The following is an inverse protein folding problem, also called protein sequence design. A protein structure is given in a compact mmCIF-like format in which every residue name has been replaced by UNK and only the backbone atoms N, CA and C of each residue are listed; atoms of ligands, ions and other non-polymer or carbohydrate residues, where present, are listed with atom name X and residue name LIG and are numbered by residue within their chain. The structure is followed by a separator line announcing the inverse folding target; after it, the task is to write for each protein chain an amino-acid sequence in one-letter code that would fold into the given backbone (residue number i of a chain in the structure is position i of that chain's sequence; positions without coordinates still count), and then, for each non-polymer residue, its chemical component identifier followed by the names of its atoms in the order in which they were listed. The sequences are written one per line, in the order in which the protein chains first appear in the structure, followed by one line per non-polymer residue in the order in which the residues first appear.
data_IF_231961867365
#
_entry.id   IF_231961867365
#
_cell.length_a   1.000
_cell.length_b   1.000
_cell.length_c   1.000
_cell.angle_alpha   90.00
_cell.angle_beta   90.00
_cell.angle_gamma   90.00
#
_symmetry.space_group_name_H-M   'P 1'
#
loop_
_entity.id
_entity.type
_entity.pdbx_description
1 polymer ?
#
# COMPACT_ATOMS: atom_id res chain seq x y z
N UNK A 1 14.76 -2.39 -24.66
CA UNK A 1 14.43 -3.31 -23.07
C UNK A 1 13.63 -2.98 -22.06
N UNK A 2 12.63 -3.09 -21.62
CA UNK A 2 12.09 -2.63 -20.18
C UNK A 2 12.63 -2.65 -19.05
N UNK A 3 12.53 -1.27 -18.18
CA UNK A 3 13.34 -1.44 -17.18
C UNK A 3 12.36 -0.64 -16.06
N UNK A 4 12.56 -1.07 -15.30
CA UNK A 4 11.94 -0.51 -13.71
C UNK A 4 12.99 0.42 -12.93
N UNK A 5 12.55 1.91 -12.57
CA UNK A 5 13.62 2.50 -11.66
C UNK A 5 13.26 1.72 -10.14
N UNK A 6 14.25 1.19 -9.12
CA UNK A 6 14.04 0.78 -8.20
C UNK A 6 15.26 1.54 -7.27
N UNK A 7 14.57 2.33 -5.98
CA UNK A 7 15.02 2.62 -4.98
C UNK A 7 15.78 2.08 -4.30
N UNK A 8 15.14 1.21 -3.62
CA UNK A 8 15.89 0.27 -2.62
C UNK A 8 15.67 -1.11 -2.58
N UNK A 9 16.69 -2.20 -2.58
CA UNK A 9 15.58 -3.48 -1.94
C UNK A 9 16.38 -4.41 -0.88
N UNK A 10 15.09 -4.51 0.17
CA UNK A 10 16.23 -4.93 1.49
C UNK A 10 15.17 -5.75 1.87
N UNK A 11 15.80 -6.49 2.90
CA UNK A 11 15.05 -7.30 3.89
C UNK A 11 14.86 -6.90 4.95
N UNK A 12 13.47 -6.91 5.42
CA UNK A 12 12.68 -6.33 6.91
C UNK A 12 11.77 -7.01 7.29
N UNK A 13 11.10 -6.75 7.98
CA UNK A 13 9.34 -7.13 9.26
C UNK A 13 8.89 -5.87 8.32
N UNK A 14 7.73 -6.52 7.89
CA UNK A 14 6.25 -5.61 7.61
C UNK A 14 5.88 -5.26 9.31
N UNK A 15 5.78 -3.80 9.22
CA UNK A 15 5.07 -2.85 10.07
C UNK A 15 4.10 -2.36 10.47
N UNK A 16 3.20 -2.78 9.21
CA UNK A 16 1.83 -2.48 8.83
C UNK A 16 1.13 -3.59 8.26
N UNK A 17 -0.07 -3.28 8.80
CA UNK A 17 -1.47 -4.21 8.76
C UNK A 17 -1.35 -5.67 9.23
N UNK A 18 -2.56 -6.62 8.54
CA UNK A 18 -2.06 -7.62 9.06
C UNK A 18 -1.19 -8.38 9.25
N UNK A 19 -0.24 -8.20 8.48
CA UNK A 19 1.05 -8.92 7.91
C UNK A 19 2.54 -8.51 9.68
N UNK A 20 1.84 -7.20 10.06
CA UNK A 20 2.77 -7.17 10.67
C UNK A 20 3.48 -7.82 11.66
N UNK A 21 4.91 -7.89 11.61
CA UNK A 21 5.55 -8.47 12.34
C UNK A 21 6.54 -9.90 10.94
N UNK A 22 5.70 -10.08 9.71
CA UNK A 22 6.17 -11.22 8.88
C UNK A 22 7.64 -10.42 7.91
N UNK A 23 8.50 -11.96 8.14
CA UNK A 23 9.94 -11.37 7.26
C UNK A 23 9.89 -11.48 5.69
N UNK A 24 10.03 -10.24 5.04
CA UNK A 24 9.49 -10.06 3.71
C UNK A 24 10.56 -9.16 3.20
N UNK A 25 11.03 -9.26 1.85
CA UNK A 25 11.76 -8.33 0.72
C UNK A 25 11.01 -7.29 0.08
N UNK A 26 11.32 -6.63 0.36
CA UNK A 26 10.89 -5.43 -0.14
C UNK A 26 11.80 -4.85 -1.68
N UNK A 27 10.90 -4.54 -2.35
CA UNK A 27 11.09 -3.78 -3.70
C UNK A 27 10.85 -2.70 -3.57
N UNK A 28 11.33 -1.59 -3.49
CA UNK A 28 10.78 0.32 -3.12
C UNK A 28 11.24 0.29 -4.78
N UNK A 29 10.04 0.65 -5.43
CA UNK A 29 9.94 1.20 -6.73
C UNK A 29 9.96 2.82 -6.62
N UNK A 30 10.50 3.58 -7.72
CA UNK A 30 10.78 5.29 -8.08
C UNK A 30 9.88 6.14 -8.53
N UNK A 31 9.57 6.73 -8.03
CA UNK A 31 8.68 7.52 -8.37
C UNK A 31 6.80 7.31 -7.66
N UNK A 32 6.20 8.19 -8.04
CA UNK A 32 4.47 8.24 -7.60
C UNK A 32 3.90 9.41 -8.09
N UNK A 33 2.81 9.13 -8.48
CA UNK A 33 1.66 10.02 -8.84
C UNK A 33 1.09 10.90 -7.97
N UNK A 34 1.17 10.57 -6.77
CA UNK A 34 1.16 11.68 -5.34
C UNK A 34 2.17 12.24 -4.77
N UNK A 35 1.93 13.15 -4.50
CA UNK A 35 2.98 14.26 -3.45
C UNK A 35 1.93 14.45 -2.11
N UNK A 36 1.47 13.16 -1.52
CA UNK A 36 0.89 13.15 -0.10
C UNK A 36 1.92 14.06 0.86
N UNK A 37 1.29 15.47 1.41
CA UNK A 37 2.13 16.22 2.64
C UNK A 37 2.71 15.12 3.87
N UNK A 38 1.90 14.11 3.69
CA UNK A 38 2.71 13.01 5.04
C UNK A 38 3.43 12.21 4.66
N UNK A 39 3.85 12.28 3.58
CA UNK A 39 4.82 11.38 2.87
C UNK A 39 6.11 10.78 3.71
N UNK A 40 6.32 9.50 4.45
CA UNK A 40 7.14 9.38 4.71
C UNK A 40 8.87 8.82 4.36
N UNK A 41 8.66 8.69 3.00
CA UNK A 41 8.93 8.35 2.04
C UNK A 41 9.65 9.11 1.21
N UNK A 42 10.86 9.26 1.19
CA UNK A 42 11.84 10.41 0.58
C UNK A 42 12.76 9.95 -0.03
N UNK A 43 12.35 9.26 -1.74
CA UNK A 43 13.52 8.90 -2.24
C UNK A 43 14.40 10.07 -2.70
N UNK A 44 15.76 9.70 -3.05
CA UNK A 44 16.75 10.49 -3.49
C UNK A 44 17.04 9.95 -4.65
N UNK A 45 17.19 8.79 -4.67
CA UNK A 45 17.92 8.16 -6.25
C UNK A 45 17.21 6.84 -6.60
N UNK A 46 17.27 6.49 -7.73
CA UNK A 46 16.85 5.33 -8.41
C UNK A 46 18.29 4.74 -8.94
N UNK A 47 18.44 3.21 -9.07
CA UNK A 47 18.92 2.45 -10.40
C UNK A 47 17.44 1.38 -11.06
N UNK A 48 18.20 1.70 -12.84
CA UNK A 48 17.33 0.91 -13.42
C UNK A 48 17.81 -0.53 -13.38
N UNK A 49 16.97 -1.02 -13.72
CA UNK A 49 17.09 -2.69 -13.67
C UNK A 49 16.08 -3.16 -14.63
N UNK A 50 16.84 -4.10 -15.62
CA UNK A 50 16.40 -5.04 -16.50
C UNK A 50 15.48 -5.99 -15.41
N UNK A 51 14.17 -7.35 -16.14
CA UNK A 51 13.86 -8.22 -15.48
C UNK A 51 14.91 -9.14 -14.44
N UNK A 52 15.98 -9.18 -15.76
CA UNK A 52 16.97 -10.21 -15.57
C UNK A 52 17.71 -9.88 -14.13
N UNK A 53 18.28 -8.71 -14.00
CA UNK A 53 19.55 -7.92 -13.40
C UNK A 53 18.42 -7.98 -11.93
N UNK A 54 17.11 -7.57 -11.85
CA UNK A 54 16.20 -7.82 -10.78
C UNK A 54 16.21 -8.93 -9.94
N UNK A 55 15.93 -9.79 -11.16
CA UNK A 55 15.84 -11.45 -10.52
C UNK A 55 17.07 -11.77 -9.91
N UNK A 56 18.34 -11.30 -10.35
CA UNK A 56 19.83 -11.88 -9.64
C UNK A 56 19.99 -11.11 -9.10
N UNK A 57 19.83 -9.88 -8.33
CA UNK A 57 19.55 -9.13 -6.92
C UNK A 57 18.80 -9.49 -6.08
N UNK A 58 17.46 -10.19 -6.30
CA UNK A 58 16.52 -10.64 -4.88
C UNK A 58 17.22 -12.29 -5.17
N UNK A 59 17.57 -12.95 -5.66
CA UNK A 59 18.82 -14.42 -5.63
C UNK A 59 19.37 -14.22 -4.63
N UNK A 60 20.32 -12.84 -4.68
CA UNK A 60 21.26 -12.77 -3.49
C UNK A 60 20.91 -12.89 -2.20
N UNK A 61 19.49 -12.40 -1.88
CA UNK A 61 19.34 -12.48 -0.64
C UNK A 61 18.62 -13.55 -0.10
N UNK A 62 18.88 -14.91 -0.82
CA UNK A 62 18.06 -16.38 -0.69
C UNK A 62 16.73 -16.68 -0.37
N UNK A 63 16.16 -17.40 0.24
CA UNK A 63 15.19 -18.21 0.56
C UNK A 63 14.66 -17.41 2.17
N UNK A 64 14.87 -16.81 2.88
CA UNK A 64 14.81 -16.20 4.25
C UNK A 64 13.81 -15.54 4.93
N UNK A 65 12.83 -15.41 3.74
CA UNK A 65 11.80 -14.57 3.84
C UNK A 65 10.65 -14.99 3.25
N UNK A 66 9.48 -14.74 3.72
CA UNK A 66 8.26 -15.43 3.77
C UNK A 66 7.45 -15.03 2.28
N UNK A 67 7.14 -13.45 1.99
CA UNK A 67 7.08 -12.62 0.51
C UNK A 67 7.96 -12.19 0.42
N UNK A 68 7.67 -11.56 -1.26
CA UNK A 68 8.38 -10.51 -1.69
C UNK A 68 7.21 -9.41 -2.25
N UNK A 69 7.61 -8.28 -1.41
CA UNK A 69 6.65 -7.08 -1.36
C UNK A 69 7.39 -5.92 -2.17
N UNK A 70 6.05 -5.76 -3.27
CA UNK A 70 6.54 -4.63 -4.01
C UNK A 70 5.66 -3.46 -3.77
N UNK A 71 6.20 -2.48 -3.50
CA UNK A 71 5.90 -1.24 -2.73
C UNK A 71 6.61 0.15 -3.17
N UNK A 72 6.53 1.10 -2.87
CA UNK A 72 7.77 2.53 -3.30
C UNK A 72 7.40 3.53 -3.16
N UNK A 73 7.79 4.70 -3.77
CA UNK A 73 6.77 5.49 -4.88
C UNK A 73 6.10 4.41 -5.43
N UNK A 74 4.75 4.56 -5.65
CA UNK A 74 3.83 3.60 -6.49
C UNK A 74 4.56 2.92 -7.42
N UNK A 75 4.47 1.41 -7.21
CA UNK A 75 4.45 0.46 -8.07
C UNK A 75 4.18 -0.11 -9.34
N UNK A 76 2.65 0.19 -9.34
CA UNK A 76 1.83 0.40 -10.37
C UNK A 76 2.10 1.08 -11.67
N UNK A 77 3.15 2.11 -11.26
CA UNK A 77 3.54 2.78 -12.27
C UNK A 77 4.72 1.69 -13.27
N UNK A 78 4.83 0.91 -12.49
CA UNK A 78 5.74 -0.11 -13.13
C UNK A 78 4.96 -1.08 -13.61
N UNK A 79 3.56 -1.49 -13.60
CA UNK A 79 2.69 -2.45 -13.68
C UNK A 79 3.57 -3.29 -15.36
N UNK A 80 3.71 -2.70 -16.52
CA UNK A 80 4.09 -3.78 -17.48
C UNK A 80 5.20 -4.40 -17.61
N UNK A 81 6.19 -3.76 -16.76
CA UNK A 81 7.33 -4.34 -16.19
C UNK A 81 7.17 -5.48 -15.20
N UNK A 82 6.37 -5.24 -14.38
CA UNK A 82 6.23 -6.30 -13.25
C UNK A 82 5.82 -7.60 -13.87
N UNK A 83 4.38 -7.05 -14.75
CA UNK A 83 3.72 -8.25 -15.56
C UNK A 83 4.56 -8.77 -16.50
N UNK A 84 5.70 -8.72 -17.14
CA UNK A 84 6.91 -9.58 -17.73
C UNK A 84 7.64 -10.55 -16.21
N UNK A 85 8.09 -9.58 -15.54
CA UNK A 85 8.74 -10.10 -14.35
C UNK A 85 8.36 -10.86 -12.94
N UNK A 86 7.04 -11.04 -12.71
CA UNK A 86 6.58 -11.87 -11.80
C UNK A 86 6.53 -12.92 -12.47
N UNK A 87 6.21 -13.37 -13.84
CA UNK A 87 5.75 -14.88 -14.28
C UNK A 87 7.91 -15.20 -14.04
N UNK A 88 8.50 -14.52 -14.32
CA UNK A 88 10.28 -15.05 -14.13
C UNK A 88 10.73 -15.17 -12.96
N UNK A 89 10.36 -14.42 -12.06
CA UNK A 89 10.48 -14.72 -10.64
C UNK A 89 9.55 -15.94 -10.16
N UNK A 90 8.40 -16.12 -9.67
CA UNK A 90 7.68 -17.12 -10.09
C UNK A 90 8.52 -18.73 -10.06
N UNK A 91 8.90 -18.39 -11.33
CA UNK A 91 9.74 -19.81 -11.98
C UNK A 91 10.70 -19.98 -11.22
N UNK A 92 11.38 -19.04 -10.60
CA UNK A 92 12.51 -19.59 -9.70
C UNK A 92 12.37 -19.65 -7.91
N UNK A 93 11.23 -18.97 -8.19
CA UNK A 93 10.98 -18.47 -6.36
C UNK A 93 9.02 -18.67 -6.00
N UNK A 94 9.37 -20.06 -4.64
CA UNK A 94 7.85 -19.68 -4.56
C UNK A 94 6.89 -18.99 -3.39
N UNK A 95 7.63 -18.00 -2.75
CA UNK A 95 7.23 -16.80 -1.93
C UNK A 95 6.14 -15.74 -3.05
N UNK A 96 5.33 -16.50 -1.72
CA UNK A 96 4.06 -15.22 -2.45
C UNK A 96 4.22 -13.43 -2.32
N UNK A 97 3.71 -12.73 -3.45
CA UNK A 97 3.50 -11.53 -3.66
C UNK A 97 2.63 -10.61 -3.39
N UNK A 98 2.98 -9.88 -2.43
CA UNK A 98 2.53 -8.33 -1.98
C UNK A 98 2.35 -7.57 -2.14
N UNK A 99 1.43 -6.60 -2.91
CA UNK A 99 1.57 -5.47 -3.47
C UNK A 99 1.32 -4.32 -2.12
N UNK A 100 2.08 -3.19 -2.31
CA UNK A 100 1.72 -2.25 -1.55
C UNK A 100 1.22 -1.03 -2.24
N UNK A 101 -0.06 -0.53 -2.84
CA UNK A 101 -0.41 0.96 -3.38
C UNK A 101 -0.83 1.65 -2.76
N UNK A 102 -1.19 3.08 -3.50
CA UNK A 102 -2.11 3.64 -2.86
C UNK A 102 -3.27 3.80 -4.13
N UNK A 103 -3.70 2.86 -4.77
CA UNK A 103 -5.25 2.50 -5.29
C UNK A 103 -5.49 3.55 -6.54
N UNK A 104 -4.76 4.08 -7.09
CA UNK A 104 -4.98 5.04 -8.10
C UNK A 104 -5.23 4.87 -8.98
N UNK A 105 -4.71 3.24 -9.55
CA UNK A 105 -4.36 3.16 -10.96
C UNK A 105 -5.25 1.75 -10.74
N UNK A 106 -6.25 1.98 -11.19
CA UNK A 106 -6.93 0.61 -11.12
C UNK A 106 -6.89 -0.29 -13.10
N UNK A 107 -6.51 0.86 -13.64
CA UNK A 107 -6.28 0.04 -15.05
C UNK A 107 -4.76 -1.14 -15.33
N UNK A 108 -4.27 -0.47 -14.36
CA UNK A 108 -2.20 -1.04 -14.09
C UNK A 108 -2.85 -2.19 -13.34
N UNK A 109 -3.35 -1.78 -12.40
CA UNK A 109 -3.71 -3.74 -11.37
C UNK A 109 -3.98 -4.43 -12.20
N UNK A 110 -4.99 -4.27 -13.39
CA UNK A 110 -5.82 -5.72 -14.44
C UNK A 110 -4.52 -6.20 -14.38
N UNK A 111 -3.93 -5.35 -14.97
CA UNK A 111 -2.48 -5.95 -15.93
C UNK A 111 -1.95 -6.78 -15.20
N UNK A 112 -1.66 -6.79 -13.83
CA UNK A 112 -0.95 -7.63 -12.77
C UNK A 112 -1.72 -8.41 -11.89
N UNK A 113 -3.05 -8.31 -12.02
CA UNK A 113 -3.73 -8.46 -10.82
C UNK A 113 -3.79 -10.49 -10.64
N UNK A 114 -3.70 -11.05 -11.62
CA UNK A 114 -3.58 -12.75 -11.34
C UNK A 114 -1.99 -12.81 -11.23
N UNK A 115 -1.20 -11.80 -11.06
CA UNK A 115 0.05 -12.09 -10.48
C UNK A 115 0.72 -11.79 -9.27
N UNK A 116 0.08 -11.16 -8.38
CA UNK A 116 -0.21 -11.04 -7.19
C UNK A 116 -1.10 -11.64 -6.27
N UNK A 117 -0.41 -11.79 -4.91
CA UNK A 117 -1.25 -12.68 -4.28
C UNK A 117 -1.83 -12.14 -2.91
N UNK A 118 -1.40 -10.55 -2.26
CA UNK A 118 -2.14 -10.10 -1.64
C UNK A 118 -2.17 -8.06 -2.05
N UNK A 119 -3.01 -7.36 -1.56
CA UNK A 119 -3.20 -6.22 -1.85
C UNK A 119 -3.77 -5.44 -0.70
N UNK A 120 -2.71 -5.09 -0.11
CA UNK A 120 -2.78 -3.72 0.48
C UNK A 120 -2.81 -2.37 -0.44
N UNK A 121 -3.91 -1.83 -0.07
CA UNK A 121 -4.49 -0.54 -0.68
C UNK A 121 -4.16 0.61 0.49
N UNK A 122 -3.32 1.47 0.40
CA UNK A 122 -3.57 2.93 1.28
C UNK A 122 -4.53 3.87 -0.04
N UNK A 123 -5.72 3.94 1.27
CA UNK A 123 -6.55 4.52 0.39
C UNK A 123 -6.56 6.10 0.97
N UNK A 124 -6.52 6.58 0.21
CA UNK A 124 -5.80 8.36 0.50
C UNK A 124 -6.84 9.09 0.39
N UNK A 125 -7.65 9.96 1.58
CA UNK A 125 -7.90 10.88 2.29
C UNK A 125 -7.70 12.15 1.62
N UNK A 126 -8.43 12.87 0.64
CA UNK A 126 -8.19 14.17 0.49
C UNK A 126 -7.62 15.06 1.71
N UNK A 127 -8.44 15.21 2.29
CA UNK A 127 -7.79 15.96 3.89
C UNK A 127 -6.87 15.39 4.46
N UNK A 128 -6.68 14.03 4.45
CA UNK A 128 -4.92 13.77 5.03
C UNK A 128 -4.09 14.40 4.18
N UNK A 129 -4.55 14.17 2.92
CA UNK A 129 -2.95 13.78 1.36
C UNK A 129 -2.48 15.56 1.35
N UNK A 130 -3.54 16.73 1.87
CA UNK A 130 -3.44 17.80 1.31
C UNK A 130 -3.43 18.08 -0.14
N UNK A 131 -3.83 16.78 -0.74
CA UNK A 131 -4.17 17.31 -2.31
C UNK A 131 -5.47 18.03 -2.06
N UNK A 132 -5.65 18.68 -3.58
CA UNK A 132 -6.37 19.18 -4.24
C UNK A 132 -7.38 18.09 -5.43
N UNK A 133 -6.22 17.35 -5.91
CA UNK A 133 -7.28 16.13 -6.41
C UNK A 133 -7.99 14.92 -5.25
N UNK A 134 -8.98 15.16 -5.91
CA UNK A 134 -9.82 13.98 -5.05
C UNK A 134 -9.42 12.20 -6.43
N UNK A 135 -9.46 11.50 -5.74
CA UNK A 135 -9.06 10.30 -6.12
C UNK A 135 -10.12 9.08 -5.96
N UNK A 136 -11.43 9.38 -5.61
CA UNK A 136 -12.47 8.92 -5.36
C UNK A 136 -13.28 7.68 -6.11
N UNK A 137 -13.13 8.12 -7.43
CA UNK A 137 -13.54 7.27 -8.60
C UNK A 137 -12.55 5.98 -9.00
N UNK A 138 -11.41 6.90 -9.09
CA UNK A 138 -10.17 5.44 -9.00
C UNK A 138 -9.98 4.29 -7.69
N UNK A 139 -10.24 4.96 -6.53
CA UNK A 139 -10.50 4.25 -5.66
C UNK A 139 -11.91 3.11 -5.58
N UNK A 140 -12.68 3.38 -5.83
CA UNK A 140 -13.78 2.60 -5.96
C UNK A 140 -13.89 1.62 -7.30
N UNK A 141 -13.00 2.28 -8.24
CA UNK A 141 -12.89 0.73 -9.67
C UNK A 141 -11.62 0.12 -9.12
N UNK A 142 -10.79 0.36 -8.14
CA UNK A 142 -9.19 -0.10 -7.91
C UNK A 142 -10.13 -1.25 -6.80
N UNK A 143 -10.56 -1.13 -5.56
CA UNK A 143 -11.37 -1.66 -4.73
C UNK A 143 -11.94 -2.79 -5.35
N UNK A 144 -12.76 -2.65 -6.19
CA UNK A 144 -13.82 -3.42 -7.05
C UNK A 144 -12.92 -4.09 -7.67
N UNK A 145 -12.33 -4.34 -8.55
CA UNK A 145 -10.99 -4.74 -9.44
C UNK A 145 -10.14 -5.58 -7.99
N UNK A 146 -9.81 -5.42 -7.13
CA UNK A 146 -9.02 -5.88 -6.15
C UNK A 146 -9.99 -6.84 -5.44
N UNK A 147 -10.83 -6.92 -4.93
CA UNK A 147 -11.83 -7.27 -4.50
C UNK A 147 -12.11 -8.79 -5.05
N UNK A 148 -12.06 -9.13 -6.70
CA UNK A 148 -13.20 -9.41 -7.01
C UNK A 148 -12.41 -11.35 -6.69
N UNK A 149 -11.11 -10.87 -6.64
CA UNK A 149 -10.19 -12.24 -6.67
C UNK A 149 -8.91 -12.43 -5.50
N UNK A 150 -8.74 -11.66 -4.72
CA UNK A 150 -7.21 -11.61 -4.22
C UNK A 150 -7.95 -10.83 -2.78
N UNK A 151 -7.05 -11.39 -1.82
CA UNK A 151 -7.22 -11.15 0.01
C UNK A 151 -6.06 -9.43 -0.33
N UNK A 152 -7.45 -8.89 0.23
CA UNK A 152 -7.68 -7.25 -0.24
C UNK A 152 -7.47 -6.78 1.65
N UNK A 153 -6.25 -6.06 1.94
CA UNK A 153 -6.51 -4.90 3.10
C UNK A 153 -6.43 -3.37 2.79
N UNK A 154 -7.42 -3.35 3.04
CA UNK A 154 -7.81 -1.08 2.74
C UNK A 154 -7.34 -0.52 4.05
N UNK A 155 -6.00 0.02 4.04
CA UNK A 155 -5.64 1.00 4.31
C UNK A 155 -6.05 2.71 5.06
N UNK A 156 -6.24 3.29 5.74
CA UNK A 156 -6.26 4.97 5.14
C UNK A 156 -5.45 5.57 6.30
N UNK A 157 -4.44 6.37 5.97
CA UNK A 157 -4.31 7.29 7.05
C UNK A 157 -4.70 8.66 7.36
N UNK A 158 -5.12 8.65 8.82
CA UNK A 158 -5.60 9.74 9.30
C UNK A 158 -4.85 10.49 9.77
N UNK A 159 -5.33 11.45 10.12
CA UNK A 159 -4.29 13.10 10.44
C UNK A 159 -5.63 13.58 11.70
N UNK A 160 -4.96 14.48 12.22
CA UNK A 160 -5.60 15.70 12.57
C UNK A 160 -6.17 16.76 11.56
N UNK A 161 -6.19 16.69 10.30
CA UNK A 161 -6.80 17.47 9.43
C UNK A 161 -7.83 16.40 8.92
N UNK A 162 -7.96 15.08 8.61
CA UNK A 162 -9.01 14.47 8.55
C UNK A 162 -10.49 14.75 8.88
N UNK A 163 -11.02 14.91 7.90
CA UNK A 163 -12.39 15.43 7.66
C UNK A 163 -13.34 14.20 8.19
N UNK A 164 -14.71 14.47 8.95
CA UNK A 164 -15.56 13.46 8.23
C UNK A 164 -16.18 13.28 7.56
N UNK A 165 -16.02 14.02 6.41
CA UNK A 165 -16.87 13.83 4.58
C UNK A 165 -15.86 13.26 4.24
N UNK A 166 -14.83 12.78 4.03
CA UNK A 166 -13.89 12.01 3.67
C UNK A 166 -14.16 10.62 3.98
N UNK A 167 -14.32 10.32 5.63
CA UNK A 167 -14.30 9.14 6.07
C UNK A 167 -16.08 8.85 5.45
N UNK A 168 -17.12 9.25 5.57
CA UNK A 168 -18.30 9.03 4.89
C UNK A 168 -18.13 8.44 3.26
N UNK A 169 -17.15 9.28 2.81
CA UNK A 169 -17.09 9.01 1.32
C UNK A 169 -16.05 7.46 1.01
N UNK A 170 -15.23 7.31 2.10
CA UNK A 170 -14.79 5.83 1.71
C UNK A 170 -15.68 5.08 2.60
N UNK A 171 -16.61 5.08 3.57
CA UNK A 171 -16.94 4.12 3.53
C UNK A 171 -18.48 4.27 3.13
N UNK A 172 -18.83 4.77 2.45
CA UNK A 172 -19.85 4.32 1.58
C UNK A 172 -19.24 3.49 0.04
N UNK A 173 -17.79 3.65 -0.15
CA UNK A 173 -17.17 3.33 -1.21
C UNK A 173 -16.89 1.95 -0.94
N UNK A 174 -16.77 1.91 0.62
CA UNK A 174 -16.36 0.36 1.19
C UNK A 174 -17.25 -0.34 1.59
N UNK A 175 -18.01 0.09 1.66
CA UNK A 175 -19.84 -0.64 2.13
C UNK A 175 -20.42 -1.30 0.71
N UNK A 176 -19.68 -0.41 -0.20
CA UNK A 176 -20.08 -1.06 -1.77
C UNK A 176 -19.70 -2.40 -2.39
N UNK A 177 -18.55 -2.71 -1.66
CA UNK A 177 -18.36 -3.93 -2.19
C UNK A 177 -18.75 -4.89 -1.21
N UNK A 178 -18.95 -6.00 -1.43
CA UNK A 178 -19.45 -7.57 -0.42
C UNK A 178 -18.47 -7.97 -0.18
N UNK A 179 -17.07 -8.43 -0.60
CA UNK A 179 -16.25 -9.18 0.11
C UNK A 179 -15.79 -9.02 1.13
N UNK A 180 -15.57 -9.69 2.17
CA UNK A 180 -15.10 -9.42 3.38
C UNK A 180 -13.36 -8.79 3.43
N UNK A 181 -13.17 -7.82 3.94
CA UNK A 181 -11.23 -7.60 4.28
C UNK A 181 -11.52 -6.79 5.47
N UNK A 182 -9.91 -6.54 6.03
CA UNK A 182 -10.00 -5.49 6.78
C UNK A 182 -9.94 -4.44 6.53
N UNK A 183 -10.38 -3.21 7.36
CA UNK A 183 -9.96 -2.00 7.02
C UNK A 183 -9.13 -1.69 8.13
N UNK A 184 -8.18 -0.46 8.28
CA UNK A 184 -6.90 -0.19 8.89
C UNK A 184 -7.27 1.55 8.88
N UNK A 185 -7.73 1.89 9.85
CA UNK A 185 -7.78 3.29 9.70
C UNK A 185 -5.87 3.49 10.77
N UNK A 186 -4.90 3.97 10.09
CA UNK A 186 -3.61 4.17 10.63
C UNK A 186 -3.42 5.76 10.77
N UNK A 187 -3.08 5.94 12.32
CA UNK A 187 -2.74 7.75 12.40
C UNK A 187 -1.67 7.68 11.91
N UNK A 188 -1.63 8.95 11.21
CA UNK A 188 0.13 9.02 10.76
C UNK A 188 1.29 9.17 11.74
N UNK A 189 2.23 8.67 11.84
CA UNK A 189 3.67 8.89 12.12
C UNK A 189 3.84 10.71 11.87
N UNK A 190 4.24 11.32 12.46
CA UNK A 190 4.53 12.43 11.81
C UNK A 190 5.72 12.99 11.34
N UNK A 191 6.17 12.94 10.15
CA UNK A 191 7.48 13.51 9.65
C UNK A 191 7.97 14.63 9.70
N UNK A 192 6.63 15.76 10.00
CA UNK A 192 7.07 17.07 9.45
C UNK A 192 6.17 17.74 10.59
N UNK A 193 6.43 19.47 10.66
CA UNK A 193 5.62 20.21 11.35
C UNK A 193 3.90 20.55 10.82
N UNK A 194 3.82 20.10 9.68
CA UNK A 194 2.83 20.24 8.62
C UNK A 194 1.53 19.49 9.03
N UNK A 195 1.74 18.19 9.05
CA UNK A 195 0.72 16.99 9.71
C UNK A 195 0.85 16.67 11.35
N UNK A 196 -0.59 16.51 12.06
CA UNK A 196 -0.08 15.66 13.09
C UNK A 196 -1.53 14.71 13.77
N UNK A 197 -0.91 13.97 14.33
CA UNK A 197 -1.68 13.04 15.08
C UNK A 197 -3.11 13.53 15.30
N UNK A 198 -4.06 12.83 14.66
CA UNK A 198 -5.36 12.80 15.51
C UNK A 198 -5.59 12.80 16.91
N UNK A 199 -5.96 13.38 17.33
CA UNK A 199 -6.76 12.93 18.60
C UNK A 199 -7.49 11.42 18.94
N UNK A 200 -7.52 11.26 19.87
CA UNK A 200 -8.27 9.69 20.60
C UNK A 200 -9.53 10.01 20.55
N UNK A 201 -10.18 10.80 20.67
CA UNK A 201 -11.68 11.13 20.83
C UNK A 201 -12.10 11.10 18.73
N UNK A 202 -11.04 11.89 18.36
CA UNK A 202 -12.04 11.41 16.16
C UNK A 202 -11.62 10.15 15.84
N UNK A 203 -9.77 9.55 16.50
CA UNK A 203 -10.15 8.35 16.24
C UNK A 203 -10.56 7.20 16.47
N UNK A 204 -11.71 7.29 17.85
CA UNK A 204 -12.73 6.17 18.08
C UNK A 204 -13.90 6.70 17.57
N UNK A 205 -14.38 8.05 16.90
CA UNK A 205 -15.53 8.17 16.31
C UNK A 205 -14.98 7.97 15.13
N UNK A 206 -14.15 7.74 14.39
CA UNK A 206 -13.60 7.19 13.14
C UNK A 206 -13.85 5.78 12.79
N UNK A 207 -13.23 5.19 13.93
CA UNK A 207 -13.32 3.32 14.11
C UNK A 207 -15.12 3.39 13.79
N UNK A 208 -15.55 3.73 15.29
CA UNK A 208 -16.63 3.07 15.31
C UNK A 208 -17.83 3.69 14.05
N UNK A 209 -17.41 4.56 13.68
CA UNK A 209 -18.42 5.51 12.17
C UNK A 209 -17.94 4.08 10.93
N UNK A 210 -16.87 3.90 10.66
CA UNK A 210 -16.64 2.61 9.25
C UNK A 210 -16.67 1.33 9.47
N UNK A 211 -16.82 1.13 10.67
CA UNK A 211 -17.28 -0.27 11.37
C UNK A 211 -18.58 -0.38 11.36
N UNK A 212 -19.34 0.81 11.48
CA UNK A 212 -20.57 0.35 12.14
C UNK A 212 -21.50 0.76 9.92
N UNK A 213 -20.71 1.85 9.40
CA UNK A 213 -21.52 1.81 8.12
C UNK A 213 -20.92 0.86 7.05
N UNK A 214 -19.65 0.32 7.02
CA UNK A 214 -19.18 -0.55 6.31
C UNK A 214 -19.65 -2.37 6.40
N UNK A 215 -19.87 -2.36 7.74
CA UNK A 215 -20.19 -4.17 8.17
C UNK A 215 -18.26 -4.41 8.88
N UNK A 216 -17.46 -4.19 8.33
CA UNK A 216 -16.55 -4.79 8.10
C UNK A 216 -15.27 -4.71 9.45
N UNK A 217 -14.55 -5.51 9.59
CA UNK A 217 -13.34 -5.25 10.64
C UNK A 217 -12.79 -4.10 10.65
N UNK A 218 -12.38 -3.26 11.23
CA UNK A 218 -11.99 -2.30 11.51
C UNK A 218 -10.95 -1.95 13.04
N UNK A 219 -9.91 -2.05 12.29
CA UNK A 219 -9.03 -1.82 13.14
C UNK A 219 -8.25 -0.62 13.01
N UNK A 220 -7.26 -0.34 14.24
CA UNK A 220 -6.50 0.91 14.45
C UNK A 220 -5.51 0.18 14.79
N UNK A 221 -4.19 0.66 13.48
CA UNK A 221 -3.01 0.26 13.70
C UNK A 221 -1.90 1.53 13.44
N UNK A 222 -0.51 1.29 13.79
CA UNK A 222 0.26 2.37 13.61
C UNK A 222 1.03 1.82 13.26
N UNK A 223 2.66 2.49 12.26
CA UNK A 223 3.99 1.73 11.99
C UNK A 223 4.62 1.53 12.82
N UNK A 224 4.49 -0.26 13.27
CA UNK A 224 5.59 -0.84 14.20
C UNK A 224 6.72 -0.58 13.85
N UNK A 225 7.31 -0.80 12.49
CA UNK A 225 8.67 -0.19 12.29
C UNK A 225 9.28 0.50 12.60
N UNK A 226 8.66 1.59 12.74
CA UNK A 226 9.11 3.19 13.16
C UNK A 226 9.70 3.29 15.16
N UNK A 227 8.63 2.36 15.85
CA UNK A 227 8.75 1.89 17.20
C UNK A 227 10.20 0.64 17.22
N UNK A 228 10.30 -0.36 16.48
CA UNK A 228 11.30 -1.04 16.77
C UNK A 228 12.88 -0.54 15.68
N UNK A 229 12.90 0.42 15.41
CA UNK A 229 13.96 1.13 14.46
C UNK A 229 14.38 0.33 13.27
N UNK A 230 13.75 -0.05 12.58
CA UNK A 230 13.50 -1.05 11.47
C UNK A 230 12.80 -0.32 10.16
N UNK A 231 13.27 -0.81 9.20
CA UNK A 231 12.79 -0.31 8.03
C UNK A 231 11.90 -0.66 7.25
#
# INVERSE_FOLDING_TARGET
MMQAKIAEIFLSYQGEGLFTGSRQLFIRFYGCDLGCVYCDTVLKSYRSFSRHALLGKILDFGNGYNELTLTGGEPLLHADFLKEFLPLFRKHKGHGIYLETNGTLPDELEKVLDLVDIIAMDFKLPSSTGSLKEVWTEHERFIRTAACCKELIVKAVITDSTTIDDIKQMSRIIAGVEKEFAVILQPVTPVNALVKEPDEEMISYFKGYVAKETGKETRILGQAHHHLGIK
#
